data_IF_596183374226
#
_entry.id   IF_596183374226
#
_cell.length_a   1.000
_cell.length_b   1.000
_cell.length_c   1.000
_cell.angle_alpha   90.00
_cell.angle_beta   90.00
_cell.angle_gamma   90.00
#
_symmetry.space_group_name_H-M   'P 1'
#
loop_
_entity.id
_entity.type
_entity.pdbx_description
1 polymer ?
#
# COMPACT_ATOMS: atom_id res chain seq x y z
N UNK A 1 -49.81 -10.29 15.46
CA UNK A 1 -48.88 -8.67 15.91
C UNK A 1 -47.26 -9.03 16.24
N UNK A 2 -46.69 -8.01 14.96
CA UNK A 2 -44.87 -7.51 15.06
C UNK A 2 -44.18 -8.49 15.41
N UNK A 3 -43.83 -9.20 14.27
CA UNK A 3 -42.17 -9.83 13.67
C UNK A 3 -41.56 -8.33 14.09
N UNK A 4 -41.10 -8.19 14.66
CA UNK A 4 -40.20 -6.61 14.19
C UNK A 4 -38.70 -6.86 13.83
N UNK A 5 -38.92 -6.66 12.16
CA UNK A 5 -37.51 -6.96 11.84
C UNK A 5 -36.33 -6.46 12.11
N UNK A 6 -34.92 -6.47 12.82
CA UNK A 6 -34.13 -6.23 12.83
C UNK A 6 -33.59 -5.56 11.38
N UNK A 7 -33.93 -4.17 11.68
CA UNK A 7 -33.16 -3.71 10.33
C UNK A 7 -31.46 -3.86 10.59
N UNK A 8 -31.11 -4.90 9.64
CA UNK A 8 -29.55 -4.74 9.46
C UNK A 8 -28.95 -3.71 8.87
N UNK A 9 -28.29 -3.40 9.58
CA UNK A 9 -26.74 -2.16 8.74
C UNK A 9 -26.37 -2.74 7.87
N UNK A 10 -26.95 -3.04 6.72
CA UNK A 10 -25.77 -2.88 5.75
C UNK A 10 -24.69 -2.05 5.63
N UNK A 11 -23.65 -3.13 5.99
CA UNK A 11 -22.38 -3.00 5.83
C UNK A 11 -22.53 -3.14 4.28
N UNK A 12 -21.57 -2.38 3.60
CA UNK A 12 -21.29 -1.87 2.01
C UNK A 12 -22.44 -2.30 1.00
N UNK A 13 -23.29 -2.26 0.27
CA UNK A 13 -23.84 -2.75 -0.55
C UNK A 13 -25.39 -3.42 -0.48
N UNK A 14 -25.95 -3.36 -2.30
CA UNK A 14 -27.50 -3.94 -1.80
C UNK A 14 -27.08 -5.40 -2.56
N UNK A 15 -28.40 -6.20 -2.47
CA UNK A 15 -28.87 -7.41 -2.97
C UNK A 15 -28.61 -7.27 -4.68
N UNK A 16 -27.61 -8.27 -4.93
CA UNK A 16 -27.31 -8.23 -6.29
C UNK A 16 -28.54 -9.10 -6.94
N UNK A 17 -29.45 -9.62 -6.95
CA UNK A 17 -30.75 -9.93 -7.42
C UNK A 17 -31.90 -8.99 -8.17
N UNK A 18 -31.81 -8.89 -9.10
CA UNK A 18 -32.68 -8.18 -10.47
C UNK A 18 -34.09 -7.72 -9.68
N UNK A 19 -34.14 -8.40 -9.20
CA UNK A 19 -35.83 -8.23 -8.47
C UNK A 19 -36.31 -7.44 -7.42
N UNK A 20 -35.16 -7.65 -6.17
CA UNK A 20 -34.77 -6.92 -5.30
C UNK A 20 -34.54 -5.42 -5.49
N UNK A 21 -33.16 -5.05 -6.57
CA UNK A 21 -32.81 -4.22 -7.34
C UNK A 21 -33.70 -3.16 -7.31
N UNK A 22 -34.88 -4.59 -7.93
CA UNK A 22 -35.81 -3.17 -8.67
C UNK A 22 -36.68 -2.46 -7.99
N UNK A 23 -37.25 -3.15 -6.44
CA UNK A 23 -37.80 -2.39 -5.45
C UNK A 23 -37.08 -1.57 -4.18
N UNK A 24 -35.38 -1.74 -4.69
CA UNK A 24 -34.44 -0.47 -3.61
C UNK A 24 -34.22 0.57 -4.24
N UNK A 25 -34.15 0.21 -6.14
CA UNK A 25 -33.19 1.40 -6.79
C UNK A 25 -34.36 2.51 -6.59
N UNK A 26 -34.17 3.61 -6.98
CA UNK A 26 -35.21 4.37 -8.17
C UNK A 26 -35.33 4.10 -9.12
N UNK A 27 -36.55 4.65 -9.41
CA UNK A 27 -36.87 4.64 -11.21
C UNK A 27 -35.37 4.96 -11.75
N UNK A 28 -34.80 5.89 -11.63
CA UNK A 28 -33.84 6.99 -12.48
C UNK A 28 -32.39 5.79 -11.72
N UNK A 29 -32.21 5.51 -10.89
CA UNK A 29 -30.89 4.67 -10.39
C UNK A 29 -31.14 3.57 -11.35
N UNK A 30 -32.43 2.35 -11.20
CA UNK A 30 -32.35 1.50 -12.40
C UNK A 30 -32.28 1.77 -13.82
N UNK A 31 -33.11 2.49 -14.32
CA UNK A 31 -32.29 2.65 -15.65
C UNK A 31 -31.37 3.37 -16.05
N UNK A 32 -30.59 3.76 -15.45
CA UNK A 32 -29.08 4.68 -15.54
C UNK A 32 -28.09 2.93 -15.52
N UNK A 33 -28.34 2.59 -13.76
CA UNK A 33 -27.60 1.10 -14.01
C UNK A 33 -27.51 -0.44 -14.39
N UNK A 34 -28.75 -0.18 -14.79
CA UNK A 34 -29.48 -1.79 -15.78
C UNK A 34 -30.00 -1.43 -17.03
N UNK A 35 -30.50 -0.72 -17.26
CA UNK A 35 -30.94 0.13 -18.72
C UNK A 35 -30.28 1.28 -19.35
N UNK A 36 -28.83 1.40 -19.32
CA UNK A 36 -27.57 1.96 -19.52
C UNK A 36 -28.01 3.32 -20.08
N UNK A 37 -28.86 4.13 -18.90
CA UNK A 37 -29.39 5.53 -19.09
C UNK A 37 -27.91 6.27 -18.65
N UNK A 38 -28.09 7.42 -18.80
CA UNK A 38 -27.25 8.64 -18.67
C UNK A 38 -27.88 9.51 -18.07
N UNK A 39 -27.50 10.21 -16.43
CA UNK A 39 -27.90 10.79 -15.59
C UNK A 39 -27.84 12.51 -16.35
N UNK A 40 -28.80 13.63 -16.15
CA UNK A 40 -28.56 14.94 -16.14
C UNK A 40 -27.81 15.43 -16.04
N UNK A 41 -26.68 16.00 -16.63
CA UNK A 41 -25.28 17.17 -16.70
C UNK A 41 -25.52 18.21 -15.66
N UNK A 42 -24.96 18.51 -14.67
CA UNK A 42 -25.25 19.66 -13.71
C UNK A 42 -26.34 19.22 -12.36
N UNK A 43 -27.10 18.25 -12.91
CA UNK A 43 -28.45 17.84 -11.77
C UNK A 43 -28.10 16.52 -11.37
N UNK A 44 -26.96 16.52 -11.05
CA UNK A 44 -27.22 15.04 -10.17
C UNK A 44 -26.07 15.32 -9.27
N UNK A 45 -25.70 14.14 -7.88
CA UNK A 45 -25.32 14.06 -6.46
C UNK A 45 -23.98 14.81 -6.68
N UNK A 46 -22.83 14.06 -7.73
CA UNK A 46 -21.57 14.33 -7.28
C UNK A 46 -20.78 15.05 -8.49
N UNK A 47 -21.20 15.44 -9.14
CA UNK A 47 -20.33 16.25 -10.44
C UNK A 47 -19.91 17.58 -9.56
N UNK A 48 -20.12 18.60 -8.57
CA UNK A 48 -19.49 19.38 -7.89
C UNK A 48 -19.19 18.94 -6.27
N UNK A 49 -19.11 17.75 -6.40
CA UNK A 49 -18.44 17.23 -5.04
C UNK A 49 -16.96 17.30 -5.02
N UNK A 50 -16.19 17.67 -3.90
CA UNK A 50 -15.19 18.27 -3.78
C UNK A 50 -14.32 17.60 -2.31
N UNK A 51 -14.94 17.19 -1.30
CA UNK A 51 -15.27 16.46 -0.37
C UNK A 51 -14.06 15.33 -0.91
N UNK A 52 -13.06 15.32 0.08
CA UNK A 52 -12.16 14.13 0.49
C UNK A 52 -12.84 12.47 0.35
N UNK A 53 -12.77 11.72 -0.30
CA UNK A 53 -13.15 10.39 0.06
C UNK A 53 -13.34 9.54 -1.19
N UNK A 54 -13.79 8.26 -1.32
CA UNK A 54 -13.54 6.95 -2.13
C UNK A 54 -15.69 7.37 -2.83
N UNK A 55 -15.56 7.09 -4.43
CA UNK A 55 -16.85 6.50 -4.54
C UNK A 55 -16.52 5.27 -4.61
N UNK A 56 -17.67 4.21 -4.37
CA UNK A 56 -17.80 2.97 -4.04
C UNK A 56 -18.99 2.84 -5.22
N UNK A 57 -19.00 1.15 -5.57
CA UNK A 57 -20.46 1.08 -6.59
C UNK A 57 -21.59 1.24 -5.31
N UNK A 58 -22.54 1.56 -6.21
CA UNK A 58 -24.03 1.41 -5.09
C UNK A 58 -24.47 0.27 -4.69
N UNK A 59 -24.13 -0.74 -6.26
CA UNK A 59 -24.53 -1.96 -5.78
C UNK A 59 -24.08 -3.09 -4.45
N UNK A 60 -23.04 -3.46 -5.41
CA UNK A 60 -21.42 -4.41 -4.02
C UNK A 60 -20.90 -3.79 -3.56
N UNK A 61 -20.75 -2.19 -3.39
CA UNK A 61 -19.92 -1.71 -2.16
C UNK A 61 -18.55 -1.94 -2.70
N UNK A 62 -17.91 -2.06 -3.87
CA UNK A 62 -16.87 -1.87 -4.39
C UNK A 62 -16.56 -0.84 -4.97
N UNK A 63 -15.00 -0.68 -4.42
CA UNK A 63 -13.95 0.58 -4.67
C UNK A 63 -14.13 1.11 -6.07
N UNK A 64 -14.29 2.16 -6.54
CA UNK A 64 -14.42 2.62 -7.83
C UNK A 64 -13.20 3.43 -8.54
N UNK A 65 -13.68 4.73 -8.01
CA UNK A 65 -13.04 6.09 -7.94
C UNK A 65 -12.66 6.66 -6.55
N UNK A 66 -11.25 7.36 -6.34
CA UNK A 66 -11.32 8.65 -5.68
C UNK A 66 -11.39 9.73 -5.80
N UNK A 67 -11.73 10.21 -4.56
CA UNK A 67 -12.08 12.00 -5.03
C UNK A 67 -10.65 12.53 -5.38
N UNK A 68 -9.34 12.22 -5.46
CA UNK A 68 -7.83 12.85 -5.81
C UNK A 68 -7.47 12.83 -7.13
N UNK A 69 -8.26 11.67 -7.78
CA UNK A 69 -8.21 11.36 -9.00
C UNK A 69 -9.53 12.26 -9.84
N UNK A 70 -10.54 12.70 -9.33
CA UNK A 70 -11.30 13.54 -9.31
C UNK A 70 -11.11 14.79 -9.87
N UNK A 71 -11.50 15.12 -11.19
CA UNK A 71 -11.31 16.54 -11.80
C UNK A 71 -12.26 17.37 -12.59
N UNK A 72 -12.46 18.47 -12.82
CA UNK A 72 -13.32 19.11 -13.58
C UNK A 72 -13.21 19.08 -14.97
N UNK A 73 -14.08 18.17 -15.69
CA UNK A 73 -14.03 18.04 -17.15
C UNK A 73 -15.12 19.38 -17.87
N UNK A 74 -15.91 19.73 -16.99
CA UNK A 74 -16.62 20.91 -17.86
C UNK A 74 -18.31 19.88 -18.32
N UNK A 75 -18.04 18.72 -18.30
CA UNK A 75 -19.20 18.05 -18.81
C UNK A 75 -20.60 17.95 -18.11
N UNK A 76 -20.11 18.47 -16.63
CA UNK A 76 -21.58 18.39 -15.69
C UNK A 76 -21.57 16.95 -14.66
N UNK A 77 -20.77 15.82 -15.16
CA UNK A 77 -21.04 14.25 -14.52
C UNK A 77 -19.58 14.45 -13.73
N UNK A 78 -19.37 13.75 -12.09
CA UNK A 78 -17.89 13.37 -11.71
C UNK A 78 -16.80 12.69 -12.53
N UNK A 79 -15.67 13.77 -12.95
CA UNK A 79 -14.98 12.62 -14.10
C UNK A 79 -13.99 12.45 -13.06
N UNK A 80 -12.97 11.40 -13.39
CA UNK A 80 -12.12 10.48 -12.81
C UNK A 80 -10.51 10.70 -14.02
N UNK A 81 -9.77 10.75 -13.22
CA UNK A 81 -8.03 10.12 -14.35
C UNK A 81 -8.07 8.90 -14.29
N UNK A 82 -8.20 8.09 -13.09
CA UNK A 82 -7.90 6.54 -13.56
C UNK A 82 -9.35 5.87 -12.37
N UNK A 83 -9.25 4.34 -12.03
CA UNK A 83 -9.89 4.07 -11.03
C UNK A 83 -9.30 3.68 -9.86
N UNK A 84 -9.56 3.39 -8.78
CA UNK A 84 -8.54 3.22 -7.48
C UNK A 84 -8.22 1.82 -7.51
N UNK A 85 -8.80 0.96 -8.18
CA UNK A 85 -8.71 -1.11 -8.66
C UNK A 85 -9.00 -1.41 -9.45
N UNK A 86 -8.41 -1.44 -10.33
CA UNK A 86 -8.69 -1.75 -12.57
C UNK A 86 -9.37 -2.87 -12.19
N UNK A 87 -8.92 -3.94 -11.72
CA UNK A 87 -9.76 -5.17 -11.47
C UNK A 87 -11.52 -4.87 -11.08
N UNK A 88 -11.75 -4.04 -10.55
CA UNK A 88 -13.13 -3.51 -10.26
C UNK A 88 -14.04 -3.29 -11.51
N UNK A 89 -13.21 -2.89 -12.83
CA UNK A 89 -13.83 -2.21 -13.39
C UNK A 89 -13.89 -3.20 -14.84
N UNK A 90 -14.96 -3.35 -15.89
CA UNK A 90 -15.13 -3.77 -17.05
C UNK A 90 -15.00 -3.09 -18.15
N UNK A 91 -14.31 -2.84 -18.93
CA UNK A 91 -14.49 -2.30 -20.43
C UNK A 91 -15.49 -3.01 -21.27
N UNK A 92 -16.62 -2.16 -22.08
CA UNK A 92 -17.12 -2.38 -22.83
C UNK A 92 -17.20 -1.79 -24.07
N UNK A 93 -16.92 -2.05 -25.19
CA UNK A 93 -17.36 -1.10 -26.68
C UNK A 93 -18.92 -0.95 -26.23
N UNK A 94 -19.36 -0.03 -27.23
CA UNK A 94 -20.02 0.94 -27.22
C UNK A 94 -20.76 1.65 -28.34
N UNK A 95 -21.40 0.97 -29.35
CA UNK A 95 -21.77 1.65 -30.40
C UNK A 95 -22.87 2.22 -30.45
N UNK A 96 -23.60 2.39 -29.25
CA UNK A 96 -25.20 3.16 -29.35
C UNK A 96 -24.94 5.01 -30.06
N UNK A 97 -25.93 5.38 -30.25
CA UNK A 97 -26.23 6.47 -30.11
C UNK A 97 -25.38 7.09 -31.64
N UNK A 98 -24.57 5.89 -32.62
CA UNK A 98 -24.01 6.23 -33.64
C UNK A 98 -22.67 6.28 -33.44
N UNK A 99 -22.18 6.63 -31.86
CA UNK A 99 -20.97 7.05 -31.48
C UNK A 99 -20.26 6.26 -31.00
N UNK A 100 -18.86 5.57 -31.45
CA UNK A 100 -17.70 4.68 -30.78
C UNK A 100 -17.50 5.13 -29.30
N UNK A 101 -17.74 4.29 -28.66
CA UNK A 101 -17.13 4.91 -26.43
C UNK A 101 -16.76 3.34 -26.06
N UNK A 102 -16.19 3.57 -24.91
CA UNK A 102 -16.37 2.65 -24.12
C UNK A 102 -16.79 2.66 -22.88
N UNK A 103 -17.79 1.90 -22.53
CA UNK A 103 -18.44 1.90 -21.79
C UNK A 103 -18.14 1.02 -20.66
N UNK A 104 -18.10 1.88 -19.12
CA UNK A 104 -17.22 1.47 -17.83
C UNK A 104 -18.69 0.65 -16.82
N UNK A 105 -18.28 -0.75 -16.33
CA UNK A 105 -19.27 -0.95 -15.85
C UNK A 105 -18.79 -1.89 -14.28
N UNK A 106 -19.69 -1.87 -13.38
CA UNK A 106 -18.85 -2.34 -12.37
C UNK A 106 -18.91 -3.92 -12.49
N UNK A 107 -17.54 -4.70 -12.11
CA UNK A 107 -17.52 -6.07 -11.92
C UNK A 107 -18.30 -6.88 -11.94
N UNK A 108 -18.82 -6.68 -10.20
CA UNK A 108 -19.29 -7.28 -9.45
C UNK A 108 -20.88 -7.22 -9.59
N UNK A 109 -21.36 -6.18 -9.53
CA UNK A 109 -23.02 -5.82 -9.82
C UNK A 109 -23.50 -5.59 -11.12
N UNK A 110 -22.52 -6.09 -12.15
CA UNK A 110 -22.65 -5.89 -13.74
C UNK A 110 -23.49 -4.16 -13.50
N UNK A 111 -23.17 -2.98 -12.69
CA UNK A 111 -23.71 -2.09 -13.06
C UNK A 111 -23.33 -0.94 -14.28
N UNK A 112 -24.18 -0.54 -15.04
CA UNK A 112 -23.94 0.94 -15.83
C UNK A 112 -23.25 1.89 -15.12
N UNK A 113 -21.78 2.38 -15.16
CA UNK A 113 -21.44 3.35 -14.60
C UNK A 113 -20.97 4.64 -15.45
N UNK A 114 -20.64 4.22 -16.93
CA UNK A 114 -20.46 5.56 -17.33
C UNK A 114 -19.56 4.90 -18.71
N UNK A 115 -18.71 5.91 -18.57
CA UNK A 115 -18.31 5.95 -20.13
C UNK A 115 -16.47 6.25 -19.96
N UNK A 116 -15.48 5.69 -20.66
CA UNK A 116 -14.13 6.21 -20.83
C UNK A 116 -13.59 6.83 -22.21
N UNK A 117 -13.09 8.01 -21.82
CA UNK A 117 -12.78 8.78 -23.33
C UNK A 117 -10.56 9.05 -23.29
N UNK A 118 -10.35 9.31 -24.67
CA UNK A 118 -8.75 9.39 -24.44
C UNK A 118 -8.46 10.97 -23.93
N UNK A 119 -9.59 11.60 -23.70
CA UNK A 119 -9.18 13.13 -23.57
C UNK A 119 -8.96 13.47 -22.29
N UNK A 120 -8.99 12.85 -21.14
CA UNK A 120 -8.33 13.36 -20.02
C UNK A 120 -7.20 14.18 -19.86
N UNK A 121 -6.74 14.87 -18.89
CA UNK A 121 -5.77 15.19 -18.37
C UNK A 121 -4.39 14.39 -18.26
N UNK A 122 -3.61 15.10 -18.25
CA UNK A 122 -1.85 13.69 -17.81
C UNK A 122 -1.75 13.63 -16.50
N UNK A 123 -1.24 12.97 -16.13
CA UNK A 123 -0.46 12.02 -16.83
C UNK A 123 -1.32 10.55 -17.87
N UNK A 124 -2.23 10.29 -17.27
CA UNK A 124 -2.58 8.81 -17.94
C UNK A 124 -3.89 9.61 -19.50
N UNK A 125 -3.73 10.62 -19.35
CA UNK A 125 -4.64 11.14 -20.70
C UNK A 125 -5.91 10.33 -20.56
N UNK A 126 -6.80 9.82 -19.63
CA UNK A 126 -7.85 9.35 -19.80
C UNK A 126 -9.00 9.95 -18.65
N UNK A 127 -10.28 9.97 -19.12
CA UNK A 127 -11.36 11.05 -18.33
C UNK A 127 -12.54 9.57 -18.17
N UNK A 128 -12.53 9.28 -16.94
CA UNK A 128 -13.42 8.35 -16.79
C UNK A 128 -14.46 9.41 -16.56
N UNK A 129 -15.89 9.23 -17.67
CA UNK A 129 -17.34 10.30 -17.11
C UNK A 129 -18.70 9.21 -16.47
N UNK A 130 -18.36 9.82 -15.23
CA UNK A 130 -19.45 8.59 -14.43
C UNK A 130 -20.45 8.90 -13.55
N UNK A 131 -21.52 8.12 -14.02
CA UNK A 131 -23.09 8.12 -13.43
C UNK A 131 -23.32 8.72 -11.98
N UNK A 132 -23.36 9.92 -11.21
CA UNK A 132 -23.50 9.82 -9.56
C UNK A 132 -24.47 8.81 -9.15
N UNK A 133 -25.91 8.78 -10.00
CA UNK A 133 -26.45 7.79 -9.37
C UNK A 133 -26.17 6.20 -9.20
N UNK A 134 -25.39 5.86 -9.75
CA UNK A 134 -24.22 4.47 -9.85
C UNK A 134 -23.16 4.43 -8.73
N UNK A 135 -22.91 5.80 -8.17
CA UNK A 135 -21.69 6.11 -6.99
C UNK A 135 -22.20 5.85 -5.74
N UNK A 136 -22.01 5.59 -4.69
CA UNK A 136 -22.26 6.30 -3.40
C UNK A 136 -20.66 6.49 -2.47
N UNK A 137 -20.76 7.81 -2.21
CA UNK A 137 -19.63 8.38 -1.89
C UNK A 137 -19.59 8.24 0.19
N UNK A 138 -18.14 7.78 0.04
CA UNK A 138 -17.87 7.64 1.19
C UNK A 138 -16.86 8.51 1.66
N UNK A 139 -16.89 9.51 2.66
CA UNK A 139 -16.46 10.83 2.98
C UNK A 139 -14.76 10.27 3.45
N UNK A 140 -13.68 10.51 3.32
CA UNK A 140 -12.75 10.02 4.31
C UNK A 140 -12.66 9.89 5.46
N UNK A 141 -13.39 10.38 6.06
CA UNK A 141 -13.69 10.48 8.03
C UNK A 141 -14.31 9.67 8.19
N UNK A 142 -15.02 8.71 7.59
CA UNK A 142 -16.04 7.46 7.34
C UNK A 142 -15.38 6.38 6.76
N UNK A 143 -13.93 6.03 5.76
CA UNK A 143 -13.87 5.47 5.46
C UNK A 143 -13.41 4.12 6.69
N UNK A 144 -12.64 4.07 7.44
CA UNK A 144 -12.71 3.26 8.48
C UNK A 144 -13.66 2.46 8.84
N UNK A 145 -14.62 3.06 9.30
CA UNK A 145 -15.72 3.15 9.97
C UNK A 145 -16.54 2.27 8.96
N UNK A 146 -17.06 2.54 7.68
CA UNK A 146 -16.85 1.42 6.68
C UNK A 146 -16.75 0.24 5.90
N UNK A 147 -15.42 0.24 6.87
CA UNK A 147 -14.62 -1.04 6.29
C UNK A 147 -13.71 -0.88 4.97
N UNK A 148 -13.40 0.38 4.87
CA UNK A 148 -12.35 0.85 3.21
C UNK A 148 -11.37 1.63 4.22
N UNK A 149 -10.78 1.19 5.01
CA UNK A 149 -9.20 1.54 5.57
C UNK A 149 -8.63 1.54 5.02
N UNK A 150 -7.96 0.45 4.14
CA UNK A 150 -7.19 0.63 3.25
C UNK A 150 -6.84 1.94 2.06
N UNK A 151 -8.16 2.33 1.54
CA UNK A 151 -7.87 3.58 1.01
C UNK A 151 -8.03 5.00 1.94
N UNK A 152 -7.24 5.30 2.85
CA UNK A 152 -7.21 6.37 3.28
C UNK A 152 -5.85 6.62 2.74
N UNK A 153 -4.42 5.72 2.36
CA UNK A 153 -3.73 5.97 1.75
C UNK A 153 -3.64 7.26 0.64
N UNK A 154 -4.74 6.68 -0.25
CA UNK A 154 -5.10 7.21 -0.95
C UNK A 154 -5.07 9.48 -0.84
N UNK A 155 -5.70 9.38 0.69
CA UNK A 155 -6.00 11.19 0.22
C UNK A 155 -4.42 11.78 1.03
N UNK A 156 -3.20 11.16 1.61
CA UNK A 156 -2.15 11.86 2.11
C UNK A 156 -2.09 12.86 3.12
N UNK A 157 -2.40 12.28 4.08
CA UNK A 157 -1.32 13.00 5.69
C UNK A 157 -2.25 14.65 5.56
N UNK A 158 -4.01 14.38 5.69
CA UNK A 158 -4.62 15.70 5.75
C UNK A 158 -5.62 15.23 6.96
N UNK A 159 -6.24 13.68 7.51
CA UNK A 159 -7.15 13.39 8.22
C UNK A 159 -6.46 14.45 9.51
N UNK A 160 -7.13 15.76 9.95
CA UNK A 160 -7.30 16.20 11.26
C UNK A 160 -8.49 15.17 11.61
N UNK A 161 -7.75 14.55 12.76
CA UNK A 161 -8.16 13.43 13.62
C UNK A 161 -8.89 14.83 15.01
N UNK A 162 -10.25 14.35 15.30
CA UNK A 162 -10.99 15.57 16.07
C UNK A 162 -10.21 15.15 17.48
N UNK A 163 -9.78 15.88 17.50
CA UNK A 163 -9.22 16.52 19.04
C UNK A 163 -8.63 15.11 19.76
N UNK A 164 -8.04 14.36 19.89
CA UNK A 164 -7.11 13.73 21.25
C UNK A 164 -5.49 14.43 20.70
N UNK A 165 -5.14 15.67 21.75
CA UNK A 165 -3.96 16.38 22.06
C UNK A 165 -2.99 15.99 21.22
N UNK A 166 -2.51 16.64 20.46
CA UNK A 166 -1.01 16.75 19.32
C UNK A 166 -0.04 16.54 20.44
N UNK A 167 0.55 14.81 20.53
CA UNK A 167 1.73 14.54 21.20
C UNK A 167 2.28 14.63 19.76
N UNK A 168 3.60 14.12 19.37
CA UNK A 168 4.09 13.65 18.49
C UNK A 168 3.94 12.27 18.47
N UNK A 169 3.60 11.72 16.84
CA UNK A 169 3.15 10.38 16.43
C UNK A 169 4.97 9.87 16.54
N UNK A 170 5.35 9.14 17.83
CA UNK A 170 6.68 8.83 18.22
C UNK A 170 7.10 7.74 16.66
N UNK A 171 8.10 7.85 15.97
CA UNK A 171 8.54 7.24 15.10
C UNK A 171 8.81 5.97 15.80
N UNK A 172 8.73 4.64 15.01
CA UNK A 172 9.15 3.37 15.17
C UNK A 172 10.25 3.13 14.76
N UNK A 173 11.43 2.23 15.82
CA UNK A 173 12.71 1.60 14.73
C UNK A 173 12.76 0.20 14.58
N UNK A 174 13.13 -0.35 13.11
CA UNK A 174 13.48 -1.38 12.59
C UNK A 174 15.07 -1.63 12.46
N UNK A 175 15.62 -2.68 12.70
CA UNK A 175 16.82 -2.71 12.43
C UNK A 175 17.37 -4.27 11.79
N UNK A 176 17.46 -4.17 10.42
CA UNK A 176 18.00 -5.28 9.89
C UNK A 176 19.46 -5.25 9.18
N UNK A 177 19.95 -6.40 9.34
CA UNK A 177 21.58 -6.85 8.63
C UNK A 177 21.23 -8.32 7.25
N UNK A 178 22.06 -7.59 6.07
CA UNK A 178 21.23 -8.30 4.80
C UNK A 178 22.20 -8.14 3.70
N UNK A 179 23.72 -8.28 4.37
CA UNK A 179 24.69 -7.89 3.81
C UNK A 179 25.34 -6.51 3.66
N UNK A 180 26.05 -6.30 2.99
CA UNK A 180 26.52 -4.83 2.65
C UNK A 180 26.02 -3.95 3.06
N UNK A 181 25.62 -2.96 3.64
CA UNK A 181 24.65 -2.05 4.61
C UNK A 181 24.30 -0.80 3.27
N UNK A 182 25.04 -0.96 2.60
CA UNK A 182 24.85 0.55 1.44
C UNK A 182 23.90 -0.11 0.49
N UNK A 183 23.81 -1.71 -0.09
CA UNK A 183 22.84 -1.48 -0.91
C UNK A 183 20.88 -2.02 -0.35
N UNK A 184 21.57 -2.18 1.25
CA UNK A 184 20.27 -2.14 2.10
C UNK A 184 20.04 -1.08 2.39
N UNK A 185 20.84 -0.38 2.72
CA UNK A 185 20.28 1.37 3.12
C UNK A 185 19.68 1.67 1.91
N UNK A 186 20.03 1.99 0.77
CA UNK A 186 19.08 2.25 -0.59
C UNK A 186 17.95 1.89 -0.86
N UNK A 187 17.88 0.45 -0.42
CA UNK A 187 16.68 -0.29 -0.63
C UNK A 187 15.34 0.12 0.17
N UNK A 188 15.75 0.73 1.39
CA UNK A 188 15.14 0.52 2.80
C UNK A 188 14.67 2.05 2.43
N UNK A 189 15.52 2.98 1.79
CA UNK A 189 14.87 4.52 1.52
C UNK A 189 14.17 4.73 0.81
N UNK A 190 13.42 3.69 -0.23
CA UNK A 190 12.84 3.98 -1.04
C UNK A 190 11.42 3.77 -0.68
N UNK A 191 11.57 2.60 -0.25
CA UNK A 191 10.14 2.35 0.69
C UNK A 191 8.87 3.36 1.50
N UNK A 192 8.03 3.66 0.77
CA UNK A 192 7.56 4.58 1.44
C UNK A 192 6.34 4.23 2.74
N UNK A 193 6.90 5.56 3.77
CA UNK A 193 6.77 5.30 5.07
C UNK A 193 7.75 4.49 5.99
N UNK A 194 9.10 4.80 5.28
CA UNK A 194 10.02 5.08 5.95
C UNK A 194 10.70 6.44 6.12
N UNK A 195 11.20 6.77 7.36
CA UNK A 195 11.69 8.86 7.40
C UNK A 195 12.58 8.75 7.21
N UNK A 196 13.25 7.96 7.95
CA UNK A 196 15.51 7.73 7.67
C UNK A 196 16.01 6.85 8.11
N UNK A 197 17.19 6.70 7.34
CA UNK A 197 17.74 5.30 7.34
C UNK A 197 19.37 6.01 8.14
N UNK A 198 19.68 4.89 9.22
CA UNK A 198 21.09 5.18 9.21
C UNK A 198 21.75 3.89 9.00
N UNK A 199 22.93 3.72 8.51
CA UNK A 199 24.10 2.54 8.77
C UNK A 199 24.94 2.91 9.72
N UNK A 200 25.23 1.18 10.29
CA UNK A 200 25.68 0.96 11.16
C UNK A 200 26.06 -0.45 11.83
N UNK A 201 26.34 -0.21 12.96
CA UNK A 201 26.90 -1.77 13.67
C UNK A 201 26.52 -2.31 15.11
N UNK A 202 25.65 -3.78 14.87
CA UNK A 202 25.12 -4.05 15.78
C UNK A 202 25.58 -5.18 16.25
N UNK A 203 25.22 -6.06 17.52
CA UNK A 203 25.41 -7.67 17.53
C UNK A 203 26.68 -7.74 18.29
N UNK A 204 27.43 -7.11 18.33
CA UNK A 204 29.05 -8.00 18.59
C UNK A 204 29.36 -7.15 19.81
N UNK A 205 30.51 -7.54 20.46
CA UNK A 205 30.87 -7.23 22.04
C UNK A 205 32.19 -5.81 22.08
N UNK A 206 32.68 -5.33 20.55
CA UNK A 206 33.26 -4.54 20.53
C UNK A 206 32.44 -3.24 21.27
N UNK A 207 33.40 -1.94 21.81
CA UNK A 207 32.49 -0.81 22.37
C UNK A 207 33.10 0.02 21.19
N UNK A 208 32.17 1.24 20.54
CA UNK A 208 32.09 1.70 19.63
C UNK A 208 33.20 1.60 18.12
N UNK A 209 32.87 0.77 17.50
CA UNK A 209 34.09 -0.08 16.87
C UNK A 209 33.60 0.90 15.30
N UNK A 210 35.33 0.71 14.64
CA UNK A 210 35.19 1.69 13.47
C UNK A 210 35.20 0.71 12.34
N UNK A 211 34.94 1.36 11.37
CA UNK A 211 34.76 0.21 10.27
C UNK A 211 36.18 -0.59 9.99
N UNK A 212 36.71 -0.52 9.71
CA UNK A 212 38.67 -0.64 10.14
C UNK A 212 38.37 -1.89 10.66
N UNK A 213 37.97 -1.68 12.02
CA UNK A 213 37.57 -2.84 13.41
C UNK A 213 36.77 -4.13 13.10
N UNK A 214 35.63 -3.73 12.53
CA UNK A 214 34.47 -3.97 11.95
C UNK A 214 35.13 -5.56 10.58
N UNK A 215 35.80 -5.06 9.37
CA UNK A 215 36.85 -5.96 8.62
C UNK A 215 37.85 -6.83 8.56
N UNK A 216 37.73 -6.92 10.01
CA UNK A 216 38.67 -7.73 10.97
C UNK A 216 37.92 -8.89 10.92
N UNK A 217 36.60 -8.82 11.18
CA UNK A 217 35.77 -10.32 12.00
C UNK A 217 35.79 -10.37 13.04
N UNK A 218 36.67 -9.70 13.82
CA UNK A 218 36.38 -9.89 15.29
C UNK A 218 36.06 -9.48 16.47
N UNK A 219 34.89 -8.47 15.54
CA UNK A 219 34.25 -7.65 16.15
C UNK A 219 32.75 -8.21 16.74
N UNK A 220 32.41 -9.16 15.92
CA UNK A 220 31.22 -9.66 16.05
C UNK A 220 30.00 -9.32 15.84
N UNK A 221 30.28 -7.76 15.53
CA UNK A 221 28.98 -7.05 15.02
C UNK A 221 29.00 -7.49 13.29
N UNK A 222 27.32 -6.94 12.90
CA UNK A 222 26.78 -7.06 11.85
C UNK A 222 26.83 -5.85 11.61
N UNK A 223 26.59 -5.73 9.76
CA UNK A 223 26.50 -4.29 8.92
C UNK A 223 25.12 -4.07 9.31
N UNK A 224 24.52 -3.15 9.48
CA UNK A 224 23.06 -3.19 9.65
C UNK A 224 22.21 -1.59 9.43
N UNK A 225 21.06 -1.95 9.19
CA UNK A 225 20.64 -0.53 9.25
C UNK A 225 19.85 -0.23 10.23
N UNK A 226 19.39 0.85 10.78
CA UNK A 226 18.38 1.20 11.08
C UNK A 226 17.56 2.12 10.67
N UNK A 227 16.19 1.83 11.06
CA UNK A 227 15.12 2.11 9.63
C UNK A 227 14.02 3.08 11.07
N UNK A 228 13.90 4.20 10.65
CA UNK A 228 12.90 5.09 10.92
C UNK A 228 11.59 5.07 10.15
N UNK A 229 10.72 4.62 10.59
CA UNK A 229 9.47 4.46 9.79
C UNK A 229 8.49 4.87 10.83
N UNK A 230 7.58 5.65 10.38
CA UNK A 230 5.95 5.48 10.99
C UNK A 230 4.93 4.87 10.23
N UNK A 231 4.39 3.84 11.88
CA UNK A 231 3.51 3.30 11.40
C UNK A 231 2.43 3.42 11.24
N UNK A 232 1.92 4.81 10.93
CA UNK A 232 0.71 4.95 10.31
C UNK A 232 0.96 5.16 8.59
N UNK A 233 2.09 5.14 8.29
CA UNK A 233 2.59 4.40 6.69
C UNK A 233 2.71 3.65 6.62
N UNK A 234 3.15 2.70 7.13
CA UNK A 234 3.79 0.99 6.98
C UNK A 234 4.50 0.56 8.23
N UNK A 235 3.78 -0.68 8.00
CA UNK A 235 3.69 -1.94 9.12
C UNK A 235 5.22 -2.62 9.30
N UNK A 236 5.45 -2.95 9.91
CA UNK A 236 6.15 -3.78 10.66
C UNK A 236 6.26 -5.07 9.27
N UNK A 237 5.14 -5.92 9.68
CA UNK A 237 5.59 -6.91 8.70
C UNK A 237 5.74 -6.45 7.22
N UNK A 238 5.28 -5.27 6.82
CA UNK A 238 5.96 -4.60 5.42
C UNK A 238 7.60 -4.77 5.28
N UNK A 239 8.38 -3.73 5.92
CA UNK A 239 9.51 -3.82 5.84
C UNK A 239 9.95 -5.08 6.28
N UNK A 240 9.07 -6.19 7.04
CA UNK A 240 10.13 -7.70 6.86
C UNK A 240 9.77 -7.99 5.25
N UNK A 241 8.73 -8.17 4.73
CA UNK A 241 8.75 -8.50 3.61
C UNK A 241 9.83 -7.79 2.86
N UNK A 242 10.17 -6.37 2.60
CA UNK A 242 11.09 -5.86 1.80
C UNK A 242 12.27 -6.39 2.45
N UNK A 243 12.75 -6.69 3.74
CA UNK A 243 14.06 -7.13 3.41
C UNK A 243 14.11 -8.88 3.05
N UNK A 244 12.79 -9.65 3.30
CA UNK A 244 13.65 -11.17 2.22
C UNK A 244 12.92 -10.68 1.36
N UNK A 245 13.13 -9.75 0.15
CA UNK A 245 13.15 -9.43 -1.26
C UNK A 245 14.45 -9.03 -1.78
N UNK A 246 15.63 -8.36 -0.73
CA UNK A 246 16.41 -7.62 -1.01
C UNK A 246 17.52 -8.63 -0.80
N UNK A 247 17.79 -9.98 0.01
CA UNK A 247 18.77 -10.29 0.24
C UNK A 247 18.43 -12.00 -0.08
N UNK A 248 19.46 -12.75 0.20
CA UNK A 248 19.43 -14.12 0.17
C UNK A 248 19.96 -14.80 1.66
N UNK A 249 18.49 -14.71 2.15
CA UNK A 249 18.58 -15.34 3.62
C UNK A 249 18.98 -17.01 4.09
N UNK A 250 19.22 -17.62 3.43
CA UNK A 250 20.10 -19.15 2.82
C UNK A 250 21.34 -18.83 3.53
N UNK A 251 22.28 -18.21 2.83
CA UNK A 251 23.84 -18.18 2.86
C UNK A 251 24.43 -17.35 4.64
N UNK A 252 24.71 -18.79 5.15
CA UNK A 252 25.43 -18.37 6.60
C UNK A 252 26.85 -17.49 6.56
N UNK A 253 26.73 -15.96 7.03
CA UNK A 253 27.76 -15.06 7.45
C UNK A 253 28.43 -14.54 5.90
N UNK A 254 27.33 -15.08 4.93
CA UNK A 254 27.74 -14.21 3.84
C UNK A 254 26.64 -13.74 2.87
N UNK A 255 26.62 -12.34 2.06
CA UNK A 255 26.27 -12.23 0.85
C UNK A 255 26.49 -11.70 -0.11
N UNK A 256 26.50 -12.55 -1.60
CA UNK A 256 27.20 -12.66 -2.69
C UNK A 256 28.72 -12.70 -2.42
N UNK A 257 29.63 -12.32 -2.90
CA UNK A 257 30.89 -11.99 -3.10
C UNK A 257 30.98 -11.73 -1.58
N UNK A 258 30.20 -10.89 -0.85
CA UNK A 258 30.63 -10.21 0.87
C UNK A 258 31.38 -11.56 1.46
N UNK A 259 31.65 -12.00 2.03
CA UNK A 259 32.38 -13.23 3.13
C UNK A 259 32.13 -12.74 4.31
N UNK A 260 31.59 -13.05 5.31
CA UNK A 260 31.88 -12.41 6.51
C UNK A 260 31.29 -12.55 8.02
N UNK A 261 30.91 -13.28 8.70
CA UNK A 261 29.87 -12.92 10.10
C UNK A 261 29.24 -11.08 10.01
N UNK A 262 30.06 -10.14 9.71
CA UNK A 262 29.86 -9.07 9.53
C UNK A 262 28.93 -8.86 8.56
N UNK A 263 28.38 -9.89 7.92
CA UNK A 263 27.51 -9.52 6.24
C UNK A 263 26.51 -10.37 6.67
N UNK A 264 26.37 -11.15 7.99
CA UNK A 264 25.23 -12.00 8.39
C UNK A 264 23.85 -11.67 7.61
N UNK A 265 23.27 -12.31 7.74
CA UNK A 265 21.26 -12.01 7.74
C UNK A 265 21.14 -12.15 8.93
N UNK A 266 20.57 -11.03 9.76
CA UNK A 266 20.15 -10.94 11.28
C UNK A 266 18.72 -10.07 10.87
N UNK A 267 17.66 -10.10 11.96
CA UNK A 267 16.86 -9.13 12.47
C UNK A 267 16.95 -8.58 14.14
N UNK A 268 16.96 -7.42 14.43
CA UNK A 268 16.95 -7.05 15.49
C UNK A 268 15.85 -6.49 16.12
N UNK A 269 15.44 -6.75 16.87
CA UNK A 269 13.55 -7.00 17.01
C UNK A 269 14.01 -6.05 18.65
N UNK A 270 12.88 -5.06 18.94
CA UNK A 270 12.96 -4.25 19.66
C UNK A 270 11.97 -4.37 21.11
N UNK A 271 11.20 -5.43 20.63
CA UNK A 271 10.14 -5.54 21.26
C UNK A 271 9.44 -7.20 21.30
N UNK A 272 8.58 -7.81 21.75
CA UNK A 272 7.94 -9.16 21.77
C UNK A 272 6.79 -9.30 20.03
N UNK A 273 6.41 -8.31 19.62
CA UNK A 273 5.98 -8.21 18.39
C UNK A 273 6.64 -8.44 17.42
N UNK A 274 7.49 -7.22 17.07
CA UNK A 274 8.64 -7.64 16.27
C UNK A 274 9.53 -9.18 16.25
N UNK A 275 9.40 -9.60 17.15
CA UNK A 275 10.15 -11.03 17.36
C UNK A 275 9.47 -12.32 16.73
N UNK A 276 7.98 -11.94 17.46
CA UNK A 276 6.59 -12.86 17.06
C UNK A 276 6.77 -12.82 15.58
N UNK A 277 6.48 -11.56 14.92
CA UNK A 277 6.45 -11.30 13.33
C UNK A 277 7.39 -11.57 12.13
N UNK A 278 9.06 -11.80 13.13
CA UNK A 278 10.03 -11.81 12.04
C UNK A 278 10.15 -13.34 12.50
N UNK A 279 9.84 -13.89 13.34
CA UNK A 279 9.80 -15.56 14.03
C UNK A 279 8.65 -16.09 12.71
N UNK A 280 7.57 -15.80 12.47
CA UNK A 280 6.37 -16.37 11.84
C UNK A 280 6.69 -16.17 10.83
N UNK A 281 7.03 -14.49 9.56
CA UNK A 281 7.51 -14.62 8.85
C UNK A 281 8.34 -15.91 8.47
N UNK A 282 9.47 -15.57 9.20
CA UNK A 282 10.90 -17.17 8.75
C UNK A 282 9.80 -18.10 8.39
N UNK A 283 9.12 -19.07 9.57
CA UNK A 283 8.83 -19.74 9.50
C UNK A 283 8.16 -20.19 8.48
N UNK A 284 6.56 -19.47 8.24
CA UNK A 284 6.10 -18.77 6.91
C UNK A 284 6.79 -19.15 5.50
N UNK A 285 7.98 -18.64 5.33
CA UNK A 285 9.08 -18.89 4.35
C UNK A 285 9.42 -20.11 3.83
N UNK A 286 9.91 -20.81 5.32
CA UNK A 286 11.07 -22.08 5.19
C UNK A 286 9.45 -23.06 4.79
N UNK A 287 8.35 -22.81 5.22
CA UNK A 287 7.35 -24.12 5.31
C UNK A 287 6.88 -23.93 3.37
N UNK A 288 6.54 -22.42 3.06
CA UNK A 288 6.24 -22.46 1.64
C UNK A 288 7.43 -22.94 0.78
N UNK A 289 8.69 -23.43 1.49
CA UNK A 289 9.60 -23.88 0.60
C UNK A 289 10.18 -23.07 -0.64
N UNK A 290 9.81 -21.60 -0.54
CA UNK A 290 10.41 -20.31 -1.34
C UNK A 290 12.09 -19.85 -1.74
N UNK A 291 12.43 -20.97 -1.06
CA UNK A 291 14.36 -21.16 -0.80
C UNK A 291 14.79 -21.88 -1.04
N UNK A 292 15.61 -22.63 -1.71
CA UNK A 292 16.42 -23.67 -2.05
C UNK A 292 16.58 -24.49 -0.36
N UNK A 293 17.34 -23.57 0.00
CA UNK A 293 18.22 -24.12 1.13
C UNK A 293 17.01 -23.34 2.76
N UNK A 294 17.44 -23.93 3.55
CA UNK A 294 16.89 -23.19 4.82
C UNK A 294 17.35 -22.10 5.22
N UNK A 295 16.27 -20.86 5.76
CA UNK A 295 16.88 -19.85 6.36
C UNK A 295 17.44 -19.87 7.46
N UNK A 296 18.64 -19.13 7.21
CA UNK A 296 19.59 -18.90 8.67
C UNK A 296 19.61 -18.07 9.09
N UNK A 297 18.78 -16.38 8.82
CA UNK A 297 18.18 -15.44 9.41
C UNK A 297 18.41 -15.41 10.95
N UNK A 298 19.19 -14.66 11.24
CA UNK A 298 19.00 -14.39 12.90
C UNK A 298 18.21 -13.93 13.38
N UNK A 299 17.28 -14.10 14.67
CA UNK A 299 16.16 -13.40 15.15
C UNK A 299 16.61 -12.84 16.47
N UNK A 300 17.39 -11.65 16.51
CA UNK A 300 18.11 -11.30 18.18
C UNK A 300 17.53 -10.43 18.79
N UNK A 301 17.69 -9.90 20.42
CA UNK A 301 17.23 -9.18 20.74
C UNK A 301 18.11 -8.05 20.32
N UNK A 302 17.60 -6.66 20.37
CA UNK A 302 18.36 -4.94 19.39
C UNK A 302 19.67 -4.97 21.00
N UNK A 303 20.39 -4.90 20.26
CA UNK A 303 21.65 -4.62 21.23
C UNK A 303 22.12 -2.78 20.83
N UNK A 304 23.08 -2.32 21.75
CA UNK A 304 23.58 -0.52 21.47
C UNK A 304 23.81 -1.16 19.97
N UNK A 305 23.47 0.64 19.21
CA UNK A 305 23.55 0.63 18.08
C UNK A 305 24.62 1.78 18.14
N UNK A 306 25.48 1.33 16.88
CA UNK A 306 26.85 2.38 16.49
C UNK A 306 26.08 2.81 15.29
N UNK A 307 26.58 3.95 15.03
CA UNK A 307 26.31 4.98 13.91
C UNK A 307 27.80 4.23 13.25
N UNK A 308 27.82 4.22 12.27
CA UNK A 308 28.88 4.24 11.30
C UNK A 308 29.03 5.25 10.93
N UNK A 309 30.24 5.76 9.99
CA UNK A 309 31.07 6.54 10.13
C UNK A 309 30.22 7.47 8.58
N UNK A 310 30.60 8.82 8.58
CA UNK A 310 29.32 9.67 7.56
C UNK A 310 29.75 9.36 6.42
N UNK A 311 31.24 8.57 5.79
CA UNK A 311 31.21 8.32 4.38
C UNK A 311 30.17 7.35 3.99
N UNK A 312 29.97 6.25 5.00
CA UNK A 312 28.81 5.22 4.44
C UNK A 312 27.52 5.78 5.01
N UNK A 313 27.30 6.30 5.43
CA UNK A 313 25.74 7.19 4.95
C UNK A 313 25.54 7.34 3.70
N UNK A 314 24.49 6.72 2.94
CA UNK A 314 23.97 7.12 1.88
C UNK A 314 24.78 6.92 0.86
N UNK A 315 25.58 6.30 1.17
CA UNK A 315 26.68 6.00 0.11
C UNK A 315 26.27 5.64 -1.87
N UNK A 316 25.34 4.86 -1.89
CA UNK A 316 24.92 4.62 -3.06
C UNK A 316 24.51 6.02 -3.82
N UNK A 317 23.60 6.75 -3.06
CA UNK A 317 23.27 8.13 -3.29
C UNK A 317 24.19 9.17 -2.97
N UNK A 318 25.07 9.50 -3.04
CA UNK A 318 26.14 10.21 -2.77
C UNK A 318 26.95 9.49 -4.26
N UNK A 319 27.02 8.29 -4.32
CA UNK A 319 28.28 8.52 -5.64
C UNK A 319 27.24 7.63 -6.70
N UNK A 320 26.25 7.78 -6.93
CA UNK A 320 25.32 7.32 -8.01
C UNK A 320 25.30 6.10 -8.64
N UNK A 321 25.49 5.17 -7.21
CA UNK A 321 25.95 3.48 -7.54
C UNK A 321 24.56 3.04 -7.78
N UNK A 322 23.73 2.24 -8.80
CA UNK A 322 22.84 1.38 -8.71
C UNK A 322 23.37 0.58 -7.22
N UNK A 323 22.24 0.22 -6.29
CA UNK A 323 21.92 -0.10 -5.16
C UNK A 323 22.56 -1.51 -5.34
N UNK A 324 23.89 -2.21 -5.44
CA UNK A 324 24.21 -4.07 -5.73
C UNK A 324 23.41 -4.90 -4.20
N UNK A 325 21.94 -4.67 -4.85
CA UNK A 325 21.52 -5.70 -3.72
C UNK A 325 21.57 -7.03 -4.83
N UNK A 326 22.01 -7.96 -4.36
CA UNK A 326 22.14 -9.29 -4.44
C UNK A 326 20.38 -9.96 -5.15
N UNK A 327 20.05 -9.65 -5.36
CA UNK A 327 18.42 -10.72 -5.65
C UNK A 327 18.60 -11.89 -5.91
N UNK A 328 18.39 -12.89 -5.26
CA UNK A 328 18.66 -14.13 -5.13
C UNK A 328 17.83 -14.50 -6.65
N UNK A 329 17.99 -15.69 -6.56
CA UNK A 329 17.02 -16.50 -7.92
C UNK A 329 16.21 -17.37 -6.64
N UNK A 330 14.85 -17.17 -6.46
CA UNK A 330 13.77 -17.73 -5.88
C UNK A 330 13.73 -18.67 -6.62
N UNK A 331 12.83 -19.86 -5.94
CA UNK A 331 12.29 -21.38 -6.78
C UNK A 331 11.14 -21.01 -8.13
#
# INVERSE_FOLDING_TARGET
>A
MTHDKQKSKLQCGLPLNEAELKKILTPEQYKIMRDNGTEAPFLNAYWNNKKPGIYVDLVSGKPLFSSVDKFDSGTGWPSFTKPIVPKNIVEKPDISQKMMRIEIRSKESNSHLGHVFSDGPKPTGMRYCINSAALQFIPEEDLEKEGYGEYLSLFGKKAKVAQTVFGPTKTQTAVFGAGCFWGVESAFREVSGVVNTTVGFMGGITKNPTYKEICTGTTGHAEVVQIEYDPGKISYEKLLEAFWQIHNPTTLNRQGPDVGEQYRSVIFYENSEQKKAAEQLKEKLNKAEEWKNKIVTAVEPKKEFYPAEEYHQRYCEKNHMKPMCHFPARN
#
